data_IF_748013090067
#
_entry.id   IF_748013090067
#
_cell.length_a   1.000
_cell.length_b   1.000
_cell.length_c   1.000
_cell.angle_alpha   90.00
_cell.angle_beta   90.00
_cell.angle_gamma   90.00
#
_symmetry.space_group_name_H-M   'P 1'
#
loop_
_entity.id
_entity.type
_entity.pdbx_description
1 polymer ?
#
# COMPACT_ATOMS: atom_id res chain seq x y z
N UNK A 1 10.35 -10.02 9.02
CA UNK A 1 9.00 -9.40 8.73
C UNK A 1 10.06 -7.87 8.14
N UNK A 2 9.57 -7.25 7.27
CA UNK A 2 10.28 -5.95 6.85
C UNK A 2 10.54 -4.82 7.53
N UNK A 3 11.96 -4.13 7.65
CA UNK A 3 11.33 -3.36 8.25
C UNK A 3 11.13 -2.06 7.69
N UNK A 4 10.90 -1.99 6.27
CA UNK A 4 10.23 -1.26 5.11
C UNK A 4 8.50 -1.25 5.01
N UNK A 5 7.87 -1.68 5.82
CA UNK A 5 6.30 -1.61 6.04
C UNK A 5 6.01 -1.41 7.23
N UNK A 6 5.52 -0.43 7.66
CA UNK A 6 5.04 0.94 8.23
C UNK A 6 3.72 1.18 8.19
N UNK A 7 3.11 1.21 9.67
CA UNK A 7 1.83 1.48 9.90
C UNK A 7 1.48 2.90 9.47
N UNK A 8 0.28 3.37 8.49
CA UNK A 8 0.22 4.87 8.40
C UNK A 8 -1.27 5.40 9.15
N UNK A 9 -1.37 6.21 9.43
CA UNK A 9 -2.49 6.62 9.82
C UNK A 9 -3.47 8.18 9.48
N UNK A 10 -4.78 7.94 9.61
CA UNK A 10 -5.06 9.91 9.04
C UNK A 10 -4.25 10.85 9.81
N UNK A 11 -3.59 10.65 10.99
CA UNK A 11 -3.05 11.60 11.32
C UNK A 11 -1.59 11.64 10.65
N UNK A 12 -0.88 10.82 10.09
CA UNK A 12 0.22 10.68 10.13
C UNK A 12 0.42 10.83 8.23
N UNK A 13 -0.66 10.45 7.65
CA UNK A 13 -0.76 10.01 5.69
C UNK A 13 0.10 11.64 5.64
N UNK A 14 -0.15 12.34 5.47
CA UNK A 14 0.56 13.74 4.92
C UNK A 14 1.58 13.70 4.69
N UNK A 15 2.59 13.28 5.95
CA UNK A 15 3.73 12.93 6.23
C UNK A 15 4.86 11.65 5.61
N UNK A 16 3.42 10.80 5.92
CA UNK A 16 4.72 9.08 5.50
C UNK A 16 4.21 9.14 4.33
N UNK A 17 2.77 9.77 3.92
CA UNK A 17 2.73 9.33 1.86
C UNK A 17 3.03 10.62 1.34
N UNK A 18 2.02 11.54 1.57
CA UNK A 18 2.12 12.40 0.43
C UNK A 18 3.56 13.05 0.09
N UNK A 19 4.01 13.09 1.48
CA UNK A 19 5.61 13.82 1.71
C UNK A 19 6.56 13.36 1.13
N UNK A 20 6.30 11.76 0.99
CA UNK A 20 7.45 11.14 0.97
C UNK A 20 8.41 11.38 0.13
N UNK A 21 9.55 11.49 0.13
CA UNK A 21 10.86 11.33 -1.55
C UNK A 21 10.65 10.26 -2.43
N UNK A 22 10.44 9.02 -1.98
CA UNK A 22 9.82 7.07 -2.49
C UNK A 22 8.65 7.15 -3.29
N UNK A 23 7.82 6.91 -3.80
CA UNK A 23 7.14 6.08 -4.51
C UNK A 23 6.69 5.21 -2.66
N UNK A 24 5.26 5.48 -2.68
CA UNK A 24 4.57 4.74 -1.06
C UNK A 24 3.78 3.98 -1.88
N UNK A 25 3.65 2.56 -1.64
CA UNK A 25 2.58 1.53 -1.65
C UNK A 25 1.82 1.74 -0.30
N UNK A 26 0.60 2.04 -0.43
CA UNK A 26 -0.31 2.15 0.53
C UNK A 26 -1.85 0.57 1.03
N UNK A 27 -1.41 0.21 1.95
CA UNK A 27 -2.13 -1.22 1.82
C UNK A 27 -3.20 -0.85 2.21
N UNK A 28 -4.63 -0.37 2.01
CA UNK A 28 -5.95 -0.45 2.98
C UNK A 28 -6.16 -2.03 3.27
N UNK A 29 -6.13 -2.03 4.61
CA UNK A 29 -6.66 -3.69 5.38
C UNK A 29 -7.23 -3.54 6.60
N UNK A 30 -8.11 -4.74 6.80
CA UNK A 30 -8.50 -5.03 8.32
C UNK A 30 -8.73 -6.70 9.01
N UNK A 31 -8.28 -6.31 9.69
CA UNK A 31 -8.06 -7.58 10.79
C UNK A 31 -9.04 -8.50 10.19
N UNK A 32 -9.67 -8.25 10.38
CA UNK A 32 -10.72 -9.29 9.69
C UNK A 32 -11.15 -9.80 8.44
N UNK A 33 -10.36 -9.45 7.64
CA UNK A 33 -10.48 -9.55 6.15
C UNK A 33 -9.01 -10.70 6.16
N UNK A 34 -10.05 -11.84 5.27
CA UNK A 34 -9.27 -12.96 4.48
C UNK A 34 -8.36 -12.85 3.77
N UNK A 35 -8.70 -12.00 2.11
CA UNK A 35 -7.89 -11.86 1.22
C UNK A 35 -6.57 -10.56 1.90
N UNK A 36 -7.18 -9.82 2.72
CA UNK A 36 -5.67 -8.68 3.23
C UNK A 36 -4.39 -9.74 3.89
N UNK A 37 -4.99 -11.14 4.82
CA UNK A 37 -3.75 -11.89 5.17
C UNK A 37 -3.40 -12.69 3.71
N UNK A 38 -4.29 -13.08 2.50
CA UNK A 38 -3.20 -13.49 1.63
C UNK A 38 -2.34 -12.66 1.14
N UNK A 39 -2.58 -10.96 0.88
CA UNK A 39 -1.67 -10.58 0.82
C UNK A 39 -0.52 -10.15 1.11
N UNK A 40 -0.15 -9.90 2.74
CA UNK A 40 0.58 -9.85 3.59
C UNK A 40 2.04 -10.44 3.50
N UNK A 41 1.86 -11.67 3.01
CA UNK A 41 3.58 -12.01 2.60
C UNK A 41 4.42 -11.82 1.34
N UNK A 42 3.06 -11.40 0.23
CA UNK A 42 3.10 -10.96 -0.95
C UNK A 42 4.11 -9.50 -0.48
N UNK A 43 3.17 -8.67 0.11
CA UNK A 43 3.60 -7.56 0.34
C UNK A 43 5.38 -7.49 1.32
N UNK A 44 5.61 -8.27 1.93
CA UNK A 44 6.81 -8.17 2.75
C UNK A 44 7.75 -8.61 2.09
N UNK A 45 7.56 -9.60 0.81
CA UNK A 45 8.15 -10.15 -0.10
C UNK A 45 8.73 -8.69 -1.22
N UNK A 46 7.98 -7.94 -1.48
CA UNK A 46 7.94 -6.93 -1.96
C UNK A 46 8.79 -5.57 -1.36
N UNK A 47 8.43 -5.64 -0.58
CA UNK A 47 9.10 -4.46 0.63
C UNK A 47 10.52 -4.82 0.77
N UNK A 48 10.85 -6.02 1.05
CA UNK A 48 12.16 -6.53 1.24
C UNK A 48 13.03 -6.35 -0.44
N UNK A 49 12.15 -6.52 -1.44
CA UNK A 49 12.62 -6.55 -2.26
C UNK A 49 13.43 -4.92 -3.15
N UNK A 50 12.30 -4.71 -2.88
CA UNK A 50 12.36 -2.74 -3.42
C UNK A 50 12.59 -1.86 -2.47
N UNK A 51 13.67 -2.21 -0.90
CA UNK A 51 14.01 -1.67 -0.02
C UNK A 51 14.88 -0.36 -0.59
N UNK A 52 14.50 0.91 -0.01
CA UNK A 52 15.10 1.75 -0.21
C UNK A 52 14.82 2.79 -1.84
N UNK A 53 13.86 1.85 -2.87
CA UNK A 53 12.88 2.37 -3.46
C UNK A 53 11.82 2.70 -3.70
N UNK A 54 11.17 1.82 -2.60
CA UNK A 54 9.46 2.01 -2.58
C UNK A 54 9.87 1.67 -0.98
N UNK A 55 8.41 2.27 -0.57
CA UNK A 55 8.15 2.42 1.00
C UNK A 55 6.36 1.90 0.98
N UNK A 56 6.42 0.68 1.96
CA UNK A 56 5.10 0.30 2.06
C UNK A 56 4.81 0.81 3.33
N UNK A 57 3.05 0.97 3.28
CA UNK A 57 2.62 2.09 4.33
C UNK A 57 1.03 0.60 4.42
N UNK A 58 0.96 0.23 5.96
CA UNK A 58 -0.53 -0.26 6.10
C UNK A 58 -1.22 0.68 6.91
N UNK A 59 -2.12 0.86 6.64
CA UNK A 59 -3.57 1.64 6.93
C UNK A 59 -4.79 0.36 6.84
N UNK A 60 -4.78 0.23 8.13
CA UNK A 60 -6.27 -0.29 8.64
C UNK A 60 -7.23 0.77 8.85
N UNK A 61 -8.53 0.11 7.79
CA UNK A 61 -9.66 1.17 7.57
C UNK A 61 -10.22 0.89 8.89
N UNK A 62 -10.70 0.63 9.62
CA UNK A 62 -11.48 0.43 10.62
C UNK A 62 -11.22 1.58 11.52
N UNK A 63 -9.67 1.84 11.93
CA UNK A 63 -9.14 2.88 12.60
C UNK A 63 -9.02 4.32 12.13
N UNK A 64 -9.12 4.07 10.87
CA UNK A 64 -8.52 5.37 9.85
C UNK A 64 -9.39 5.63 8.46
N UNK A 65 -10.78 6.04 9.13
CA UNK A 65 -11.56 6.15 8.19
C UNK A 65 -11.65 7.32 6.92
N UNK A 66 -10.52 8.52 7.77
CA UNK A 66 -10.95 9.97 7.07
C UNK A 66 -9.96 9.60 5.86
N UNK A 67 -9.14 8.82 5.69
CA UNK A 67 -8.65 8.80 4.35
C UNK A 67 -8.78 7.88 3.89
N UNK A 68 -9.39 6.55 3.87
CA UNK A 68 -9.93 5.33 3.23
C UNK A 68 -11.18 6.20 2.55
N UNK A 69 -12.02 6.76 3.37
CA UNK A 69 -13.52 7.45 2.58
C UNK A 69 -12.88 8.57 1.65
N UNK A 70 -11.93 9.65 1.79
CA UNK A 70 -11.36 10.31 0.94
C UNK A 70 -10.86 10.25 -0.34
N UNK A 71 -10.43 8.54 -0.63
CA UNK A 71 -10.03 7.79 -1.72
C UNK A 71 -10.88 6.78 -2.21
N UNK A 72 -12.18 6.91 -1.26
CA UNK A 72 -13.36 5.97 -1.86
C UNK A 72 -13.04 4.49 -2.10
N UNK A 73 -12.10 4.02 -0.81
CA UNK A 73 -11.55 2.74 -0.54
C UNK A 73 -13.44 1.62 -0.29
N UNK A 74 -13.82 1.11 -1.39
CA UNK A 74 -14.79 0.50 -1.46
C UNK A 74 -15.12 -1.40 -0.77
N UNK A 75 -13.80 -1.51 -1.54
CA UNK A 75 -13.22 -2.65 -1.13
C UNK A 75 -11.94 -3.14 -0.11
N UNK A 76 -11.90 -4.28 -0.28
CA UNK A 76 -9.80 -4.53 0.54
C UNK A 76 -9.99 -5.71 0.36
N UNK A 77 -8.62 -6.16 0.32
CA UNK A 77 -6.99 -5.29 0.29
C UNK A 77 -7.46 -4.25 -0.91
N UNK A 78 -7.04 -3.07 -0.68
CA UNK A 78 -6.63 -1.98 -2.11
C UNK A 78 -5.27 -1.75 -1.87
N UNK A 79 -4.27 -1.24 -2.86
CA UNK A 79 -3.38 -0.61 -2.67
C UNK A 79 -3.48 0.69 -3.67
N UNK A 80 -2.64 1.26 -3.28
CA UNK A 80 -2.96 2.86 -3.80
C UNK A 80 -1.94 2.49 -3.92
N UNK A 81 -1.07 3.36 -5.06
CA UNK A 81 0.50 3.84 -5.06
C UNK A 81 0.52 5.46 -5.72
N UNK A 82 1.46 5.96 -4.74
CA UNK A 82 1.61 7.22 -4.88
C UNK A 82 2.91 7.78 -5.24
N UNK A 83 3.19 8.61 -6.01
CA UNK A 83 4.42 9.14 -6.55
C UNK A 83 4.61 10.78 -6.40
N UNK A 84 5.11 11.05 -5.46
CA UNK A 84 5.70 12.72 -5.19
C UNK A 84 3.77 13.14 -4.66
N UNK A 85 3.19 12.68 -3.75
CA UNK A 85 1.92 12.98 -3.30
C UNK A 85 1.08 12.96 -4.34
N UNK A 86 1.28 12.40 -5.28
CA UNK A 86 0.25 12.31 -6.08
C UNK A 86 -0.38 10.53 -6.67
N UNK A 87 -1.67 10.49 -6.40
CA UNK A 87 -2.08 8.56 -6.87
C UNK A 87 -2.21 8.44 -8.19
N UNK A 88 -0.72 7.44 -8.52
CA UNK A 88 -0.71 7.15 -10.05
C UNK A 88 -1.01 5.65 -10.35
N UNK A 89 -1.56 4.84 -9.48
CA UNK A 89 -1.73 3.40 -9.72
C UNK A 89 -2.81 3.03 -8.76
N UNK A 90 -3.53 1.52 -8.86
CA UNK A 90 -4.14 1.03 -7.79
C UNK A 90 -4.38 -0.36 -8.06
N UNK A 91 -4.23 -1.40 -7.25
CA UNK A 91 -4.63 -2.72 -7.60
C UNK A 91 -5.68 -2.87 -6.09
N UNK A 92 -6.83 -3.55 -6.90
CA UNK A 92 -7.85 -3.96 -5.64
C UNK A 92 -8.13 -5.65 -5.71
N UNK A 93 -8.10 -6.23 -4.32
CA UNK A 93 -7.82 -7.15 -4.47
C UNK A 93 -6.96 -8.21 -4.04
N UNK A 94 -7.02 -9.29 -4.56
CA UNK A 94 -5.87 -10.57 -4.15
C UNK A 94 -6.09 -11.60 -5.67
N UNK A 95 -5.55 -11.50 -6.56
CA UNK A 95 -5.80 -12.64 -7.87
C UNK A 95 -4.55 -13.35 -7.44
N UNK A 96 -4.20 -14.50 -8.32
CA UNK A 96 -3.95 -15.58 -8.16
C UNK A 96 -2.61 -15.21 -8.88
N UNK A 97 -2.05 -13.69 -9.78
CA UNK A 97 -0.84 -13.27 -10.54
C UNK A 97 -1.02 -12.03 -9.51
N UNK A 98 -1.12 -12.15 -8.24
CA UNK A 98 -1.22 -10.18 -7.17
C UNK A 98 0.23 -10.18 -7.56
N UNK A 99 1.45 -10.82 -6.76
CA UNK A 99 2.84 -10.82 -6.85
C UNK A 99 3.39 -9.74 -8.36
N UNK A 100 3.10 -10.54 -9.12
CA UNK A 100 3.76 -10.17 -10.67
C UNK A 100 2.93 -8.89 -11.13
N UNK A 101 1.64 -8.67 -10.82
CA UNK A 101 0.59 -7.69 -11.10
C UNK A 101 1.26 -6.31 -10.37
N UNK A 102 1.52 -6.74 -9.17
CA UNK A 102 1.83 -5.45 -8.34
C UNK A 102 3.17 -5.38 -9.14
N UNK A 103 4.09 -5.69 -8.87
CA UNK A 103 5.53 -5.90 -9.37
C UNK A 103 5.39 -4.64 -11.22
N UNK A 104 4.46 -5.10 -11.76
CA UNK A 104 4.28 -4.73 -13.32
C UNK A 104 3.59 -3.05 -12.93
N UNK A 105 2.92 -3.03 -12.32
CA UNK A 105 2.41 -1.30 -11.48
C UNK A 105 3.42 -0.55 -10.92
N UNK A 106 4.26 -1.20 -9.87
CA UNK A 106 5.11 -0.64 -9.19
C UNK A 106 6.01 0.09 -9.59
N UNK A 107 7.02 -1.09 -11.03
CA UNK A 107 8.46 -1.25 -11.40
C UNK A 107 8.63 0.76 -12.51
N UNK A 108 7.28 1.01 -13.49
CA UNK A 108 7.44 2.06 -13.60
C UNK A 108 7.48 3.02 -13.18
N UNK A 109 7.49 3.22 -11.97
CA UNK A 109 7.56 4.13 -11.03
C UNK A 109 8.54 4.55 -10.10
N UNK A 110 9.70 3.70 -10.07
CA UNK A 110 10.91 3.32 -9.35
C UNK A 110 12.29 3.73 -9.96
N UNK A 111 12.16 4.74 -10.44
CA UNK A 111 12.97 5.78 -10.77
C UNK A 111 14.52 5.66 -10.11
#
# INVERSE_FOLDING_TARGET
MSNNIVVATDANFQKEVLESPLPVLVDFWAPWCGPCRMAAPVLEKIADEYEGRLKIRKMNVDENREVASGYRIMSIPTMLLFKNGELVDQITGVTPNFESDLKRKVEPHLS
#
